data_IF_012975427266
#
_entry.id   IF_012975427266
#
_cell.length_a   1.000
_cell.length_b   1.000
_cell.length_c   1.000
_cell.angle_alpha   90.00
_cell.angle_beta   90.00
_cell.angle_gamma   90.00
#
_symmetry.space_group_name_H-M   'P 1'
#
loop_
_entity.id
_entity.type
_entity.pdbx_description
1 polymer ?
#
# COMPACT_ATOMS: atom_id res chain seq x y z
N UNK A 1 10.19 81.22 -7.66
CA UNK A 1 9.55 80.17 -7.50
C UNK A 1 8.95 78.75 -7.97
N UNK A 2 9.06 78.81 -9.90
CA UNK A 2 8.80 78.01 -10.32
C UNK A 2 9.32 76.61 -11.06
N UNK A 3 10.64 76.41 -10.68
CA UNK A 3 11.56 75.25 -11.03
C UNK A 3 11.02 74.26 -10.14
N UNK A 4 10.99 74.67 -8.60
CA UNK A 4 10.75 73.44 -7.44
C UNK A 4 9.50 72.53 -7.24
N UNK A 5 9.06 73.15 -8.00
CA UNK A 5 7.06 72.20 -7.58
C UNK A 5 7.79 71.27 -9.06
N UNK A 6 8.29 71.29 -10.19
CA UNK A 6 7.73 70.50 -11.13
C UNK A 6 8.73 68.90 -10.97
N UNK A 7 10.43 69.24 -10.18
CA UNK A 7 11.24 68.70 -9.66
C UNK A 7 10.17 67.74 -8.60
N UNK A 8 9.60 68.09 -7.74
CA UNK A 8 8.74 67.40 -6.72
C UNK A 8 7.91 66.40 -7.18
N UNK A 9 6.92 66.80 -8.19
CA UNK A 9 6.07 65.73 -8.87
C UNK A 9 6.75 65.07 -9.54
N UNK A 10 7.87 65.08 -10.34
CA UNK A 10 8.08 64.29 -11.18
C UNK A 10 9.11 63.27 -10.28
N UNK A 11 9.61 63.63 -8.53
CA UNK A 11 10.17 63.02 -7.50
C UNK A 11 9.38 61.74 -7.23
N UNK A 12 8.17 62.53 -6.85
CA UNK A 12 6.78 61.84 -6.72
C UNK A 12 6.26 60.80 -7.36
N UNK A 13 6.10 61.30 -8.59
CA UNK A 13 5.85 60.20 -9.49
C UNK A 13 6.17 58.86 -9.68
N UNK A 14 7.67 59.51 -9.83
CA UNK A 14 8.75 57.87 -9.96
C UNK A 14 8.81 57.49 -8.62
N UNK A 15 8.65 57.94 -7.11
CA UNK A 15 8.44 56.98 -6.31
C UNK A 15 7.31 56.35 -6.05
N UNK A 16 5.99 56.53 -6.48
CA UNK A 16 5.25 56.20 -6.68
C UNK A 16 5.18 54.36 -7.90
N UNK A 17 5.50 54.87 -8.61
CA UNK A 17 5.78 54.05 -9.95
C UNK A 17 6.90 53.10 -9.12
N UNK A 18 7.39 53.27 -8.77
CA UNK A 18 8.88 52.57 -8.24
C UNK A 18 7.88 51.41 -6.88
N UNK A 19 7.19 52.06 -5.96
CA UNK A 19 6.21 51.77 -4.76
C UNK A 19 5.50 50.27 -5.67
N UNK A 20 4.83 50.69 -6.68
CA UNK A 20 3.93 50.23 -7.86
C UNK A 20 4.51 48.66 -8.12
N UNK A 21 5.43 49.45 -8.62
CA UNK A 21 6.60 48.15 -9.14
C UNK A 21 7.18 47.19 -8.52
N UNK A 22 7.24 47.49 -7.56
CA UNK A 22 7.46 46.56 -6.50
C UNK A 22 6.41 45.85 -5.71
N UNK A 23 5.59 46.12 -5.40
CA UNK A 23 4.33 45.80 -5.17
C UNK A 23 3.40 44.51 -6.18
N UNK A 24 3.28 44.77 -7.38
CA UNK A 24 3.72 44.17 -8.46
C UNK A 24 5.12 42.82 -8.90
N UNK A 25 6.15 43.57 -8.29
CA UNK A 25 6.48 42.06 -8.73
C UNK A 25 6.68 41.41 -7.28
N UNK A 26 6.64 41.81 -5.68
CA UNK A 26 5.91 40.94 -4.67
C UNK A 26 5.05 40.05 -5.53
N UNK A 27 3.67 40.93 -5.51
CA UNK A 27 2.47 39.97 -5.95
C UNK A 27 2.46 38.73 -6.92
N UNK A 28 3.60 39.30 -8.21
CA UNK A 28 4.39 38.11 -9.39
C UNK A 28 5.12 37.36 -8.55
N UNK A 29 5.72 37.63 -7.57
CA UNK A 29 6.76 36.30 -6.89
C UNK A 29 5.75 35.40 -5.74
N UNK A 30 4.80 36.20 -5.31
CA UNK A 30 3.70 35.44 -4.67
C UNK A 30 2.84 34.41 -5.65
N UNK A 31 2.33 35.08 -6.77
CA UNK A 31 1.61 34.23 -7.60
C UNK A 31 2.60 33.08 -8.40
N UNK A 32 4.33 33.32 -8.91
CA UNK A 32 4.83 32.27 -9.49
C UNK A 32 5.47 31.26 -7.79
N UNK A 33 5.23 31.87 -7.05
CA UNK A 33 5.81 31.05 -5.36
C UNK A 33 4.44 29.89 -5.67
N UNK A 34 2.83 30.62 -5.80
CA UNK A 34 2.09 29.56 -5.50
C UNK A 34 1.49 28.68 -6.15
N UNK A 35 1.95 29.41 -7.38
CA UNK A 35 2.06 28.28 -8.62
C UNK A 35 2.94 27.21 -8.76
N UNK A 36 4.02 27.52 -8.13
CA UNK A 36 5.16 26.33 -8.02
C UNK A 36 4.86 25.48 -6.72
N UNK A 37 3.96 25.77 -5.79
CA UNK A 37 3.58 24.91 -4.68
C UNK A 37 2.82 24.28 -5.03
N UNK A 38 1.88 24.08 -6.55
CA UNK A 38 0.61 23.90 -6.81
C UNK A 38 -0.79 24.59 -6.53
N UNK A 39 -0.73 25.26 -5.99
CA UNK A 39 -2.20 25.79 -5.57
C UNK A 39 -2.91 26.24 -6.51
N UNK A 40 -2.32 26.40 -7.82
CA UNK A 40 -3.32 26.90 -8.97
C UNK A 40 -3.64 25.20 -9.74
N UNK A 41 -2.84 24.46 -9.95
CA UNK A 41 -2.80 23.44 -9.87
C UNK A 41 -4.24 22.77 -10.20
N UNK A 42 -4.82 22.52 -8.80
CA UNK A 42 -5.95 22.28 -8.67
C UNK A 42 -6.99 22.72 -9.48
N UNK A 43 -6.89 24.61 -9.97
CA UNK A 43 -7.75 24.53 -11.18
C UNK A 43 -7.80 23.82 -12.69
N UNK A 44 -6.77 23.34 -12.62
CA UNK A 44 -6.61 22.69 -13.97
C UNK A 44 -6.82 20.58 -13.87
N UNK A 45 -7.22 20.21 -13.11
CA UNK A 45 -7.49 18.75 -12.54
C UNK A 45 -8.90 18.93 -13.12
N UNK A 46 -8.82 17.52 -13.74
CA UNK A 46 -10.49 16.74 -14.32
C UNK A 46 -11.05 16.25 -13.14
N UNK A 47 -12.23 16.45 -12.96
CA UNK A 47 -13.82 16.36 -11.84
C UNK A 47 -13.52 14.34 -12.38
N UNK A 48 -12.97 13.40 -11.16
CA UNK A 48 -12.71 12.39 -11.29
C UNK A 48 -14.16 11.85 -11.67
N UNK A 49 -15.35 12.14 -10.63
CA UNK A 49 -16.64 11.34 -10.70
C UNK A 49 -17.18 11.55 -12.33
N UNK A 50 -16.42 12.57 -13.10
CA UNK A 50 -17.79 12.62 -14.56
C UNK A 50 -16.15 12.15 -15.76
N UNK A 51 -15.19 12.53 -15.64
CA UNK A 51 -14.36 12.26 -16.26
C UNK A 51 -13.18 10.71 -16.75
N UNK A 52 -13.31 10.56 -15.47
CA UNK A 52 -12.08 9.00 -15.06
C UNK A 52 -12.14 8.26 -15.80
N UNK A 53 -10.90 8.41 -16.48
CA UNK A 53 -10.58 7.18 -17.71
C UNK A 53 -9.11 7.12 -17.83
N UNK A 54 -8.86 5.27 -17.11
CA UNK A 54 -7.58 4.85 -16.65
C UNK A 54 -6.82 4.65 -18.39
N UNK A 55 -5.57 5.01 -18.46
CA UNK A 55 -5.24 4.17 -20.00
C UNK A 55 -4.97 2.65 -20.02
N UNK A 56 -4.95 1.88 -20.82
CA UNK A 56 -4.69 0.54 -20.90
C UNK A 56 -3.06 0.45 -20.95
N UNK A 57 -2.25 -0.52 -20.32
CA UNK A 57 -1.31 -1.17 -20.73
C UNK A 57 -0.94 -1.49 -21.61
N UNK A 58 0.77 -2.02 -21.66
CA UNK A 58 1.06 -3.36 -22.56
C UNK A 58 1.36 -4.14 -21.77
N UNK A 59 1.08 -5.10 -22.57
CA UNK A 59 1.32 -6.69 -21.71
C UNK A 59 2.93 -6.88 -21.29
N UNK A 60 3.71 -6.03 -22.88
CA UNK A 60 5.31 -5.87 -21.76
C UNK A 60 5.33 -5.81 -20.19
N UNK A 61 4.18 -4.89 -19.81
CA UNK A 61 4.90 -4.21 -18.81
C UNK A 61 4.82 -5.04 -17.57
N UNK A 62 4.24 -6.16 -17.73
CA UNK A 62 4.44 -7.43 -17.09
C UNK A 62 4.94 -8.54 -17.23
N UNK A 63 6.22 -8.34 -17.66
CA UNK A 63 6.37 -10.13 -18.36
C UNK A 63 7.90 -10.19 -17.34
N UNK A 64 8.29 -10.65 -16.11
CA UNK A 64 8.74 -10.89 -15.00
C UNK A 64 8.87 -12.42 -15.10
N UNK A 65 9.92 -13.06 -14.61
CA UNK A 65 10.22 -14.37 -13.59
C UNK A 65 10.60 -14.23 -12.95
N UNK A 66 10.07 -15.34 -12.24
CA UNK A 66 10.63 -15.92 -10.74
C UNK A 66 12.09 -16.27 -10.45
N UNK A 67 13.37 -15.56 -10.04
CA UNK A 67 14.48 -16.35 -9.52
C UNK A 67 14.10 -17.53 -8.53
N UNK A 68 13.26 -17.57 -7.76
CA UNK A 68 13.43 -18.22 -6.28
C UNK A 68 11.72 -18.32 -6.80
N UNK A 69 11.16 -19.49 -6.43
CA UNK A 69 9.89 -19.89 -6.84
C UNK A 69 9.77 -21.49 -5.74
N UNK A 70 9.12 -20.80 -4.61
CA UNK A 70 8.55 -22.03 -4.00
C UNK A 70 7.55 -22.83 -4.04
N UNK A 71 7.42 -23.48 -5.42
CA UNK A 71 5.97 -23.83 -6.33
C UNK A 71 5.22 -25.09 -5.52
N UNK A 72 5.96 -25.79 -4.31
CA UNK A 72 5.82 -26.80 -3.54
C UNK A 72 5.25 -26.15 -2.36
N UNK A 73 5.45 -24.93 -1.96
CA UNK A 73 4.50 -24.12 -0.41
C UNK A 73 3.28 -24.87 -0.03
N UNK A 74 2.22 -25.01 -1.58
CA UNK A 74 0.77 -25.07 -1.36
C UNK A 74 0.35 -26.34 -1.21
N UNK A 75 1.45 -27.13 -1.48
CA UNK A 75 1.00 -28.67 -2.18
C UNK A 75 -0.19 -29.07 -1.26
N UNK A 76 0.14 -28.67 -0.01
CA UNK A 76 -1.69 -28.67 1.38
C UNK A 76 -2.38 -27.28 1.17
N UNK A 77 -3.19 -27.35 0.39
CA UNK A 77 -4.25 -26.18 0.00
C UNK A 77 -4.64 -25.36 1.57
N UNK A 78 -3.98 -24.23 1.65
CA UNK A 78 -3.80 -23.41 3.05
C UNK A 78 -5.21 -22.70 3.47
N UNK A 79 -5.92 -22.75 4.32
CA UNK A 79 -6.99 -21.66 4.27
C UNK A 79 -6.31 -19.89 4.24
N UNK A 80 -5.38 -19.79 4.80
CA UNK A 80 -4.91 -18.80 4.82
C UNK A 80 -3.58 -18.62 3.77
N UNK A 81 -3.07 -17.74 2.68
CA UNK A 81 -1.50 -17.57 2.65
C UNK A 81 -1.23 -16.01 2.82
N UNK A 82 -0.20 -16.02 3.70
CA UNK A 82 0.18 -14.85 4.22
C UNK A 82 1.31 -14.27 2.96
N UNK A 83 1.28 -12.96 2.48
CA UNK A 83 2.03 -12.87 1.74
C UNK A 83 3.15 -11.52 2.27
N UNK A 84 3.95 -11.73 1.97
CA UNK A 84 4.87 -10.66 2.61
C UNK A 84 5.30 -9.88 2.11
N UNK A 85 5.55 -8.74 1.79
CA UNK A 85 6.00 -7.83 0.89
C UNK A 85 7.60 -7.37 2.00
N UNK A 86 8.64 -7.77 1.43
CA UNK A 86 9.65 -7.24 2.05
C UNK A 86 10.71 -7.01 0.86
N UNK A 87 11.96 -6.40 1.56
CA UNK A 87 13.27 -5.99 0.93
C UNK A 87 14.79 -7.33 0.86
N UNK A 88 15.11 -7.54 -0.15
CA UNK A 88 16.13 -8.34 -0.02
C UNK A 88 17.18 -8.31 1.08
N UNK A 89 16.82 -6.83 1.69
CA UNK A 89 17.71 -6.68 2.89
C UNK A 89 17.47 -6.38 4.22
N UNK A 90 15.76 -7.57 4.48
CA UNK A 90 15.50 -7.17 5.33
C UNK A 90 15.19 -8.67 5.85
N UNK A 91 16.38 -9.39 6.27
CA UNK A 91 16.33 -10.87 6.36
C UNK A 91 16.14 -11.18 7.87
N UNK A 92 16.61 -10.00 8.78
CA UNK A 92 16.26 -10.00 10.26
C UNK A 92 14.58 -9.78 10.42
N UNK A 93 13.93 -8.41 9.87
CA UNK A 93 12.59 -9.04 9.61
C UNK A 93 11.69 -9.75 9.58
N UNK A 94 12.21 -10.60 8.10
CA UNK A 94 11.32 -11.75 8.05
C UNK A 94 11.76 -13.23 9.02
N UNK A 95 12.82 -13.05 9.61
CA UNK A 95 13.53 -14.31 10.44
C UNK A 95 12.53 -13.80 11.67
N UNK A 96 12.10 -12.47 12.45
CA UNK A 96 11.15 -12.45 13.03
C UNK A 96 9.69 -12.77 12.98
N UNK A 97 9.26 -12.28 11.54
CA UNK A 97 7.80 -12.62 11.47
C UNK A 97 7.66 -14.16 11.33
N UNK A 98 8.80 -15.20 11.17
CA UNK A 98 8.92 -16.49 10.59
C UNK A 98 8.58 -17.15 12.52
N UNK A 99 9.17 -16.40 13.46
CA UNK A 99 9.17 -17.03 14.65
C UNK A 99 7.90 -15.94 15.45
N UNK A 100 7.16 -15.09 14.61
CA UNK A 100 5.66 -14.17 15.38
C UNK A 100 4.53 -14.56 14.63
N UNK A 101 4.07 -13.71 14.30
CA UNK A 101 2.72 -13.68 13.30
C UNK A 101 2.77 -14.78 12.06
N UNK A 102 3.80 -14.67 11.46
CA UNK A 102 3.90 -15.52 10.13
C UNK A 102 4.19 -16.86 10.67
N UNK A 103 4.47 -17.68 11.98
CA UNK A 103 4.15 -19.47 12.07
C UNK A 103 3.64 -19.82 11.55
N UNK A 104 3.50 -20.53 10.84
CA UNK A 104 2.47 -21.56 10.11
C UNK A 104 1.92 -22.88 10.91
N UNK A 105 2.92 -23.27 11.93
CA UNK A 105 2.00 -24.08 12.75
C UNK A 105 1.63 -23.36 13.70
N UNK A 106 0.86 -22.19 13.97
CA UNK A 106 -0.01 -21.48 14.98
C UNK A 106 -1.09 -22.10 15.51
N UNK A 107 -1.71 -22.89 14.64
CA UNK A 107 -3.29 -23.32 15.08
C UNK A 107 -3.46 -24.67 14.83
N UNK A 108 -3.50 -25.83 15.42
CA UNK A 108 -3.61 -27.03 15.05
C UNK A 108 -4.58 -27.49 13.69
N UNK A 109 -5.88 -26.59 14.13
CA UNK A 109 -7.03 -26.64 12.96
C UNK A 109 -6.79 -25.87 11.60
N UNK A 110 -6.08 -25.11 11.53
CA UNK A 110 -6.11 -24.57 10.67
C UNK A 110 -4.79 -24.42 9.81
N UNK A 111 -4.76 -24.88 8.12
CA UNK A 111 -3.74 -24.32 7.27
C UNK A 111 -3.18 -23.12 7.23
N UNK A 112 -2.11 -22.99 7.41
CA UNK A 112 -1.69 -21.61 7.19
C UNK A 112 -0.24 -21.55 5.89
N UNK A 113 0.20 -20.55 5.03
CA UNK A 113 1.19 -20.53 4.52
C UNK A 113 2.21 -19.32 4.74
N UNK A 114 3.57 -18.68 4.62
CA UNK A 114 3.69 -17.70 4.64
C UNK A 114 4.46 -17.43 3.97
N UNK A 115 4.60 -16.75 3.06
CA UNK A 115 5.60 -16.39 2.02
C UNK A 115 6.36 -14.79 1.77
N UNK A 116 7.69 -14.81 1.39
CA UNK A 116 8.10 -13.29 1.18
C UNK A 116 8.32 -13.21 -0.24
N UNK A 117 8.02 -11.91 -0.67
CA UNK A 117 8.13 -11.30 -1.90
C UNK A 117 9.46 -10.41 -1.68
N UNK A 118 10.12 -10.54 -2.96
CA UNK A 118 11.24 -9.74 -3.18
C UNK A 118 11.81 -9.69 -4.44
N UNK A 119 12.42 -8.59 -4.54
CA UNK A 119 12.57 -7.72 -5.84
C UNK A 119 14.59 -8.54 -5.64
N UNK A 120 14.96 -8.16 -6.53
CA UNK A 120 16.47 -7.95 -6.47
C UNK A 120 17.19 -7.02 -6.39
N UNK A 121 17.99 -6.93 -5.01
CA UNK A 121 19.32 -5.85 -4.80
C UNK A 121 20.06 -5.36 -6.07
N UNK A 122 19.83 -3.74 -5.61
CA UNK A 122 21.89 -3.80 -6.76
C UNK A 122 22.53 -4.46 -5.89
N UNK A 123 22.68 -4.39 -4.77
CA UNK A 123 24.27 -5.70 -4.31
C UNK A 123 24.02 -6.97 -4.02
N UNK A 124 25.11 -7.50 -5.34
CA UNK A 124 25.27 -8.42 -5.41
C UNK A 124 25.20 -9.20 -3.92
N UNK A 125 25.80 -8.96 -2.95
CA UNK A 125 26.15 -9.42 -1.77
C UNK A 125 24.48 -10.18 -1.25
N UNK A 126 24.25 -9.03 -1.65
CA UNK A 126 22.23 -9.07 -0.80
C UNK A 126 21.44 -10.30 -1.43
N UNK A 127 21.58 -10.34 -3.42
CA UNK A 127 21.02 -11.54 -3.86
C UNK A 127 21.77 -12.86 -3.30
N UNK A 128 23.09 -13.08 -2.97
CA UNK A 128 23.79 -14.12 -2.53
C UNK A 128 23.18 -14.61 -1.13
N UNK A 129 22.64 -13.59 -0.28
CA UNK A 129 22.02 -13.77 0.82
C UNK A 129 20.44 -14.26 0.65
N UNK A 130 19.98 -13.68 -0.04
CA UNK A 130 18.63 -14.12 -0.41
C UNK A 130 18.44 -15.21 -0.71
N UNK A 131 19.63 -15.76 -1.91
CA UNK A 131 19.74 -17.29 -1.87
C UNK A 131 19.50 -18.00 -1.26
N UNK A 132 20.86 -18.24 -0.62
CA UNK A 132 20.93 -18.42 0.48
C UNK A 132 19.50 -18.79 1.97
N UNK A 133 19.01 -17.72 1.90
CA UNK A 133 17.92 -17.51 2.97
C UNK A 133 16.44 -18.67 1.89
N UNK A 134 16.41 -18.58 1.11
CA UNK A 134 15.74 -19.35 0.15
C UNK A 134 15.96 -20.75 0.31
N UNK A 135 17.23 -21.30 -0.22
CA UNK A 135 17.37 -22.71 -0.16
C UNK A 135 17.07 -23.11 1.11
N UNK A 136 17.58 -22.19 2.58
CA UNK A 136 16.99 -22.68 3.92
C UNK A 136 15.62 -23.22 4.49
N UNK A 137 14.58 -21.77 3.88
CA UNK A 137 13.45 -21.74 4.43
C UNK A 137 12.13 -21.78 3.45
N UNK A 138 12.58 -21.93 2.23
CA UNK A 138 11.38 -22.52 0.96
C UNK A 138 10.42 -21.21 0.98
N UNK A 139 10.28 -20.25 1.30
CA UNK A 139 9.38 -19.52 1.60
C UNK A 139 10.05 -18.20 0.96
N UNK A 140 10.28 -18.38 0.00
CA UNK A 140 11.31 -16.85 -0.87
C UNK A 140 10.65 -16.51 -2.28
N UNK A 141 9.47 -15.87 -2.69
CA UNK A 141 9.47 -15.58 -4.00
C UNK A 141 10.40 -14.36 -4.51
N UNK A 142 11.31 -14.75 -5.24
CA UNK A 142 12.33 -13.23 -5.80
C UNK A 142 11.69 -13.19 -7.44
N UNK A 143 11.42 -12.07 -7.75
CA UNK A 143 11.15 -11.49 -8.93
C UNK A 143 12.64 -10.86 -9.43
N UNK A 144 12.45 -11.29 -11.06
CA UNK A 144 13.84 -10.40 -11.58
C UNK A 144 13.01 -9.06 -11.81
N UNK A 145 13.37 -8.29 -11.21
CA UNK A 145 12.90 -6.72 -10.88
C UNK A 145 13.72 -6.00 -10.07
N UNK A 146 14.55 -4.33 -10.13
CA UNK A 146 15.27 -4.15 -9.19
C UNK A 146 14.07 -3.98 -8.42
N UNK A 147 14.76 -3.87 -7.05
CA UNK A 147 13.75 -3.63 -5.76
C UNK A 147 13.84 -2.52 -5.66
N UNK A 148 12.69 -1.51 -5.72
CA UNK A 148 12.62 0.01 -5.49
C UNK A 148 10.89 0.19 -5.11
N UNK A 149 10.99 1.56 -4.39
CA UNK A 149 9.95 1.28 -3.96
C UNK A 149 8.82 1.67 -4.79
N UNK A 150 9.31 2.56 -5.87
CA UNK A 150 8.06 3.30 -7.06
C UNK A 150 7.88 1.66 -8.24
N UNK A 151 8.39 0.49 -7.99
CA UNK A 151 8.28 -0.97 -8.22
C UNK A 151 7.62 -1.59 -7.31
N UNK A 152 6.91 -1.22 -6.46
CA UNK A 152 6.21 -1.84 -5.73
C UNK A 152 5.06 -2.62 -6.41
N UNK A 153 4.38 -1.60 -7.02
CA UNK A 153 3.92 -2.15 -8.51
C UNK A 153 3.57 -3.82 -8.65
N UNK A 154 4.81 -3.58 -9.18
CA UNK A 154 5.31 -4.65 -10.20
C UNK A 154 5.24 -6.11 -8.96
N UNK A 155 5.78 -5.83 -8.05
CA UNK A 155 6.15 -6.69 -6.86
C UNK A 155 4.74 -7.34 -6.26
N UNK A 156 3.87 -6.81 -5.92
CA UNK A 156 2.28 -6.87 -5.80
C UNK A 156 1.81 -7.78 -6.90
N UNK A 157 1.71 -7.25 -7.90
CA UNK A 157 1.11 -7.93 -8.87
C UNK A 157 1.84 -9.16 -9.34
N UNK A 158 3.28 -9.64 -9.39
CA UNK A 158 3.40 -10.80 -9.73
C UNK A 158 3.23 -11.32 -8.45
N UNK A 159 3.03 -10.62 -7.20
CA UNK A 159 2.73 -11.67 -6.08
C UNK A 159 1.36 -12.29 -6.23
N UNK A 160 0.11 -11.35 -7.05
CA UNK A 160 -0.92 -11.84 -7.26
C UNK A 160 -0.78 -12.86 -8.46
N UNK A 161 0.07 -12.93 -9.24
CA UNK A 161 0.15 -13.78 -10.43
C UNK A 161 0.87 -15.31 -9.37
N UNK A 162 1.67 -15.21 -8.27
CA UNK A 162 2.06 -16.45 -8.39
C UNK A 162 1.17 -16.88 -7.25
N UNK A 163 0.39 -16.13 -6.72
CA UNK A 163 -0.21 -16.87 -5.45
C UNK A 163 -1.34 -17.77 -6.59
N UNK A 164 -1.80 -17.14 -7.08
CA UNK A 164 -2.99 -17.76 -8.37
C UNK A 164 -2.75 -19.18 -9.14
N UNK A 165 -1.11 -18.80 -9.52
CA UNK A 165 -0.49 -20.21 -10.12
C UNK A 165 0.25 -20.98 -9.30
N UNK A 166 0.26 -20.98 -7.98
CA UNK A 166 1.19 -22.23 -7.15
C UNK A 166 0.57 -22.20 -5.60
N UNK A 167 -1.25 -21.20 -5.88
CA UNK A 167 -1.37 -21.64 -4.38
C UNK A 167 -2.92 -21.79 -4.70
N UNK A 168 -3.60 -23.28 -3.77
CA UNK A 168 -5.08 -22.64 -3.64
C UNK A 168 -5.43 -22.48 -2.49
N UNK A 169 -5.24 -21.52 -2.01
CA UNK A 169 -6.02 -20.36 -1.14
C UNK A 169 -7.25 -20.08 -0.91
N UNK A 170 -8.38 -20.42 0.47
CA UNK A 170 -9.28 -19.25 0.61
C UNK A 170 -9.26 -17.97 0.65
N UNK A 171 -8.51 -17.80 0.81
CA UNK A 171 -7.95 -16.04 1.77
C UNK A 171 -6.52 -15.79 1.32
N UNK A 172 -6.37 -14.74 0.68
CA UNK A 172 -4.79 -14.18 0.43
C UNK A 172 -4.47 -12.71 1.49
N UNK A 173 -3.65 -12.81 2.21
CA UNK A 173 -3.30 -11.59 2.88
C UNK A 173 -1.94 -11.11 2.35
N UNK A 174 -2.19 -10.21 1.89
CA UNK A 174 -0.62 -9.12 1.58
C UNK A 174 -0.28 -8.36 2.54
N UNK A 175 0.95 -8.02 3.20
CA UNK A 175 1.34 -7.28 3.89
C UNK A 175 2.39 -6.83 3.87
N UNK A 176 2.94 -6.16 4.45
CA UNK A 176 4.46 -5.05 4.53
C UNK A 176 4.81 -5.89 5.91
N UNK A 177 6.73 -5.82 5.53
CA UNK A 177 7.37 -6.73 6.73
C UNK A 177 7.72 -5.54 8.14
N UNK A 178 7.23 -4.85 7.94
CA UNK A 178 6.75 -3.69 9.40
C UNK A 178 5.24 -3.28 9.65
N UNK A 179 4.48 -4.63 9.87
CA UNK A 179 3.69 -4.62 10.27
C UNK A 179 3.78 -5.52 11.31
N UNK A 180 2.95 -5.18 12.37
CA UNK A 180 2.18 -5.93 13.62
C UNK A 180 0.87 -6.73 12.68
N UNK A 181 0.90 -8.31 13.21
CA UNK A 181 -0.68 -8.70 12.46
C UNK A 181 -0.68 -9.90 13.64
N UNK A 182 -2.11 -9.74 13.78
CA UNK A 182 -2.71 -10.55 14.41
C UNK A 182 -3.59 -11.66 13.89
N UNK A 183 -2.74 -12.81 13.60
CA UNK A 183 -3.18 -14.30 12.96
C UNK A 183 -4.41 -14.74 12.90
N UNK A 184 -5.07 -14.68 14.37
CA UNK A 184 -5.85 -14.86 15.23
C UNK A 184 -6.99 -14.07 14.87
N UNK A 185 -6.87 -12.89 14.64
CA UNK A 185 -8.05 -11.75 14.59
C UNK A 185 -8.46 -11.80 12.90
N UNK A 186 -7.75 -11.71 11.91
CA UNK A 186 -7.44 -11.72 10.44
C UNK A 186 -8.25 -12.90 10.54
N UNK A 187 -7.81 -14.41 10.63
CA UNK A 187 -8.69 -15.45 10.56
C UNK A 187 -10.46 -15.41 11.50
N UNK A 188 -11.07 -14.63 12.29
CA UNK A 188 -11.81 -14.23 13.08
C UNK A 188 -12.35 -13.51 11.85
N UNK A 189 -12.11 -12.61 10.90
CA UNK A 189 -12.56 -11.51 10.62
C UNK A 189 -12.76 -12.07 9.05
N UNK A 190 -11.77 -13.00 8.51
CA UNK A 190 -12.27 -13.48 6.99
C UNK A 190 -13.43 -14.15 7.13
N UNK A 191 -13.59 -15.09 8.54
CA UNK A 191 -15.17 -15.71 8.43
C UNK A 191 -16.41 -15.16 8.68
N UNK A 192 -16.05 -13.93 8.93
CA UNK A 192 -17.34 -13.32 9.56
C UNK A 192 -16.96 -11.28 9.53
N UNK A 193 -16.59 -11.04 8.37
CA UNK A 193 -16.30 -9.71 7.72
C UNK A 193 -17.22 -8.71 8.37
N UNK A 194 -18.77 -9.09 8.40
CA UNK A 194 -19.77 -7.92 8.76
C UNK A 194 -19.97 -8.16 10.21
N UNK A 195 -19.40 -8.78 11.55
CA UNK A 195 -19.49 -9.08 12.47
C UNK A 195 -18.40 -8.91 13.60
N UNK A 196 -17.01 -8.88 12.72
CA UNK A 196 -16.14 -8.30 13.64
C UNK A 196 -15.73 -6.71 13.84
N UNK A 197 -15.63 -6.29 15.08
CA UNK A 197 -14.97 -7.09 16.13
C UNK A 197 -16.16 -7.35 17.21
N UNK A 198 -17.68 -7.26 16.75
CA UNK A 198 -18.37 -7.44 18.00
C UNK A 198 -18.24 -9.15 17.88
N UNK A 199 -18.74 -9.91 19.24
CA UNK A 199 -18.79 -10.99 19.42
C UNK A 199 -19.49 -11.79 18.45
N UNK A 200 -19.22 -12.99 17.39
CA UNK A 200 -19.73 -13.90 16.90
C UNK A 200 -20.78 -14.68 17.65
N UNK A 201 -21.82 -14.73 17.73
CA UNK A 201 -22.65 -15.56 18.29
C UNK A 201 -21.88 -17.55 17.66
N UNK A 202 -22.59 -18.46 18.47
CA UNK A 202 -21.54 -19.54 17.93
C UNK A 202 -22.16 -20.56 16.31
N UNK A 203 -22.81 -19.04 15.96
CA UNK A 203 -23.45 -19.87 14.33
C UNK A 203 -21.97 -19.45 13.19
N UNK A 204 -21.57 -20.43 12.77
CA UNK A 204 -20.86 -20.37 11.34
C UNK A 204 -22.29 -19.75 10.37
N UNK A 205 -22.10 -18.50 10.35
CA UNK A 205 -22.59 -17.60 8.64
C UNK A 205 -21.57 -18.29 7.68
N UNK A 206 -22.22 -19.24 7.21
CA UNK A 206 -21.64 -19.61 5.70
C UNK A 206 -21.59 -18.57 4.74
N UNK A 207 -20.72 -18.08 5.01
CA UNK A 207 -19.97 -17.31 3.28
C UNK A 207 -20.63 -18.14 2.06
N UNK A 208 -21.55 -16.96 1.83
CA UNK A 208 -21.92 -17.23 0.46
C UNK A 208 -21.05 -16.90 -0.20
N UNK A 209 -20.34 -18.28 -1.28
CA UNK A 209 -19.59 -18.40 -2.76
C UNK A 209 -19.69 -17.14 -3.16
N UNK A 210 -20.80 -16.05 -3.01
CA UNK A 210 -20.78 -14.68 -4.07
C UNK A 210 -20.28 -13.67 -3.36
N UNK A 211 -20.12 -13.61 -2.13
CA UNK A 211 -19.38 -12.45 -0.96
C UNK A 211 -18.22 -12.51 -1.68
N UNK A 212 -17.94 -11.14 -2.85
CA UNK A 212 -16.19 -10.73 -3.37
C UNK A 212 -15.71 -9.85 -1.25
N UNK A 213 -14.72 -10.29 -1.34
CA UNK A 213 -14.21 -10.17 0.20
C UNK A 213 -12.73 -9.14 -0.37
N UNK A 214 -13.09 -8.16 -0.57
CA UNK A 214 -11.31 -7.08 -0.23
C UNK A 214 -11.44 -5.88 0.22
N UNK A 215 -10.47 -6.40 1.78
CA UNK A 215 -10.88 -5.80 3.01
C UNK A 215 -9.21 -4.85 3.69
N UNK A 216 -9.58 -3.87 4.05
CA UNK A 216 -8.77 -3.10 4.45
C UNK A 216 -8.72 -1.98 5.24
N UNK A 217 -7.67 -0.77 5.38
CA UNK A 217 -7.85 0.47 5.60
C UNK A 217 -8.11 0.71 4.30
N UNK A 218 -9.28 1.52 3.83
CA UNK A 218 -9.84 1.66 2.61
C UNK A 218 -10.03 3.38 2.88
N UNK A 219 -9.25 4.43 1.59
CA UNK A 219 -9.28 5.80 1.88
C UNK A 219 -9.59 5.89 0.29
N UNK A 220 -9.53 7.53 0.15
CA UNK A 220 -10.04 8.21 -1.22
C UNK A 220 -9.67 9.47 -0.94
N UNK A 221 -8.39 9.93 -1.76
CA UNK A 221 -7.77 11.41 -1.65
C UNK A 221 -7.48 11.94 -2.16
N UNK A 222 -7.27 13.41 -2.58
CA UNK A 222 -6.81 13.69 -4.02
C UNK A 222 -5.03 13.20 -3.81
N UNK A 223 -4.51 13.37 -5.08
CA UNK A 223 -3.27 13.36 -5.47
C UNK A 223 -2.52 14.27 -4.93
N UNK A 224 -1.30 14.41 -4.23
CA UNK A 224 -0.44 15.12 -3.94
C UNK A 224 0.09 16.29 -5.40
N UNK A 225 -0.29 17.11 -5.38
CA UNK A 225 0.09 17.76 -5.94
C UNK A 225 1.18 19.27 -5.63
N UNK A 226 1.74 19.30 -4.55
CA UNK A 226 2.54 19.83 -4.09
C UNK A 226 4.45 19.28 -4.47
N UNK A 227 5.29 19.94 -5.60
CA UNK A 227 6.13 19.15 -6.13
C UNK A 227 7.49 18.80 -5.20
N UNK A 228 7.23 19.33 -3.91
CA UNK A 228 8.67 18.73 -2.93
C UNK A 228 8.00 17.96 -1.89
N UNK A 229 6.89 17.31 -2.43
CA UNK A 229 5.66 16.11 -1.22
C UNK A 229 7.05 14.80 -2.14
N UNK A 230 7.58 13.71 -1.65
CA UNK A 230 7.98 11.86 -2.16
C UNK A 230 6.68 11.45 -3.12
N UNK A 231 5.38 12.40 -2.51
CA UNK A 231 3.88 11.29 -3.16
C UNK A 231 3.90 12.39 -4.47
N UNK A 232 4.62 13.57 -5.01
CA UNK A 232 4.07 14.43 -6.23
C UNK A 232 3.60 13.68 -7.12
N UNK A 233 2.25 14.14 -8.01
CA UNK A 233 1.98 13.67 -8.88
C UNK A 233 1.74 14.51 -10.27
N UNK A 234 2.37 14.46 -11.33
CA UNK A 234 1.52 15.57 -11.93
C UNK A 234 0.38 15.45 -13.10
N UNK A 235 -0.04 16.40 -12.99
CA UNK A 235 -1.05 16.36 -14.25
C UNK A 235 -1.15 15.54 -15.70
N UNK A 236 -0.01 15.47 -15.83
CA UNK A 236 0.60 14.78 -16.89
C UNK A 236 0.60 12.87 -16.79
N UNK A 237 0.70 12.68 -15.50
CA UNK A 237 1.22 11.43 -15.15
C UNK A 237 -0.79 10.57 -14.37
N UNK A 238 -1.79 11.60 -13.45
CA UNK A 238 -2.56 11.72 -13.35
C UNK A 238 -3.11 12.60 -13.49
N UNK A 239 -4.71 13.15 -14.12
CA UNK A 239 -5.34 14.74 -14.21
C UNK A 239 -6.57 15.09 -13.37
N UNK A 240 -6.52 13.42 -12.41
CA UNK A 240 -7.91 13.92 -12.16
C UNK A 240 -7.87 14.40 -10.59
N UNK A 241 -8.65 15.04 -9.95
CA UNK A 241 -8.86 15.36 -8.80
C UNK A 241 -8.53 14.43 -7.45
N UNK A 242 -9.51 13.28 -7.86
CA UNK A 242 -9.30 11.77 -6.77
C UNK A 242 -8.61 11.33 -7.04
N UNK A 243 -7.91 10.21 -6.30
CA UNK A 243 -7.98 8.61 -6.71
C UNK A 243 -9.34 7.84 -6.45
N UNK A 244 -9.19 6.80 -7.24
CA UNK A 244 -10.62 6.14 -6.57
C UNK A 244 -10.64 5.23 -5.55
N UNK A 245 -11.21 5.14 -4.83
CA UNK A 245 -11.18 4.64 -3.30
C UNK A 245 -10.15 2.86 -3.55
N UNK A 246 -8.99 3.06 -2.25
CA UNK A 246 -7.98 2.56 -2.33
C UNK A 246 -7.65 2.00 -1.18
N UNK A 247 -7.19 0.90 -0.97
CA UNK A 247 -6.36 0.21 -0.11
C UNK A 247 -5.21 1.04 1.08
N UNK A 248 -4.61 1.13 1.76
CA UNK A 248 -3.84 1.81 2.12
C UNK A 248 -1.98 0.62 1.66
N UNK A 249 -1.53 0.85 1.58
CA UNK A 249 -0.50 -0.61 0.41
C UNK A 249 -0.04 -1.23 1.62
N UNK A 250 -0.33 -1.29 2.76
CA UNK A 250 0.62 -2.02 3.35
C UNK A 250 -0.31 -3.30 4.06
N UNK A 251 -1.66 -3.32 3.82
CA UNK A 251 -2.15 -4.22 4.88
C UNK A 251 -3.72 -4.65 4.06
N UNK A 252 -3.68 -6.14 3.55
CA UNK A 252 -5.29 -5.74 2.49
C UNK A 252 -5.34 -7.68 2.52
N UNK A 253 -6.80 -8.37 2.70
CA UNK A 253 -7.21 -8.95 2.79
C UNK A 253 -8.42 -9.28 1.47
N UNK A 254 -8.22 -10.23 0.57
CA UNK A 254 -9.05 -10.79 -0.64
C UNK A 254 -9.37 -12.66 0.01
N UNK A 255 -10.62 -13.07 -1.10
CA UNK A 255 -10.85 -14.17 -1.07
C UNK A 255 -10.35 -14.62 -2.81
N UNK A 256 -10.20 -15.55 -3.12
CA UNK A 256 -9.40 -16.28 -4.15
C UNK A 256 -10.50 -15.69 -5.51
N UNK A 257 -11.14 -15.23 -5.37
CA UNK A 257 -12.51 -15.14 -6.74
C UNK A 257 -12.02 -13.23 -6.93
N UNK A 258 -11.98 -12.65 -5.80
CA UNK A 258 -11.72 -11.20 -5.82
C UNK A 258 -9.97 -11.23 -6.29
N UNK A 259 -9.36 -11.97 -6.01
CA UNK A 259 -7.74 -11.80 -6.42
C UNK A 259 -7.77 -12.29 -7.79
N UNK A 260 -8.72 -13.27 -8.19
CA UNK A 260 -8.65 -13.39 -9.92
C UNK A 260 -9.10 -11.90 -10.81
N UNK A 261 -10.29 -11.68 -10.56
CA UNK A 261 -10.74 -10.81 -10.74
C UNK A 261 -9.83 -9.17 -10.99
N UNK A 262 -9.26 -8.73 -9.64
CA UNK A 262 -7.88 -8.01 -9.54
C UNK A 262 -6.88 -8.39 -10.50
N UNK A 263 -6.28 -9.00 -10.69
CA UNK A 263 -5.37 -9.61 -11.06
C UNK A 263 -5.51 -9.47 -13.02
N UNK A 264 -6.67 -9.91 -13.45
CA UNK A 264 -6.99 -10.36 -14.85
C UNK A 264 -6.97 -8.47 -15.22
N UNK A 265 -8.22 -7.36 -14.35
CA UNK A 265 -7.90 -6.75 -14.22
C UNK A 265 -6.96 -5.40 -14.91
N UNK A 266 -6.32 -6.14 -13.67
CA UNK A 266 -4.35 -5.05 -13.66
C UNK A 266 -3.96 -5.64 -14.90
N UNK A 267 -4.02 -6.57 -15.41
CA UNK A 267 -3.21 -7.23 -16.58
C UNK A 267 -3.35 -6.09 -18.03
N UNK A 268 -4.16 -5.22 -18.11
CA UNK A 268 -5.04 -4.68 -19.31
C UNK A 268 -4.77 -3.54 -18.89
N UNK A 269 -4.31 -2.79 -17.47
CA UNK A 269 -4.13 -1.51 -17.25
C UNK A 269 -2.38 -1.20 -17.16
N UNK A 270 -2.63 0.05 -17.69
CA UNK A 270 -1.13 0.87 -17.40
C UNK A 270 -0.74 1.01 -15.75
N UNK A 271 0.57 0.41 -16.15
CA UNK A 271 1.28 0.28 -14.42
C UNK A 271 1.30 1.67 -14.04
N UNK A 272 0.99 2.08 -12.92
CA UNK A 272 1.47 2.92 -12.05
C UNK A 272 2.51 3.18 -10.77
N UNK A 273 3.05 3.56 -9.96
CA UNK A 273 3.98 3.28 -9.37
C UNK A 273 3.79 3.11 -8.01
N UNK A 274 2.14 3.58 -7.33
CA UNK A 274 1.57 3.56 -6.58
C UNK A 274 1.31 2.34 -6.14
N UNK A 275 1.90 1.39 -5.82
CA UNK A 275 0.88 -0.31 -5.92
C UNK A 275 -0.57 0.42 -5.01
N UNK A 276 -0.75 0.83 -4.53
CA UNK A 276 -2.03 1.22 -3.74
C UNK A 276 -2.73 1.22 -4.57
N UNK A 277 -2.80 2.28 -5.29
CA UNK A 277 -3.39 3.24 -6.56
C UNK A 277 -3.37 2.73 -7.15
N UNK A 278 -2.46 1.55 -7.66
CA UNK A 278 -2.89 0.35 -9.09
C UNK A 278 -4.04 -0.39 -8.70
N UNK A 279 -3.74 -0.67 -7.55
CA UNK A 279 -5.21 -1.50 -7.09
C UNK A 279 -6.55 -1.26 -6.50
N UNK A 280 -6.75 0.09 -6.12
CA UNK A 280 -7.61 1.04 -6.66
C UNK A 280 -8.28 1.20 -7.94
N UNK A 281 -7.30 1.36 -8.87
CA UNK A 281 -7.94 1.71 -10.16
C UNK A 281 -8.11 0.18 -10.91
N UNK A 282 -6.89 -0.70 -10.43
CA UNK A 282 -7.81 -2.25 -10.99
C UNK A 282 -9.31 -2.41 -10.41
N UNK A 283 -9.57 -2.24 -8.98
CA UNK A 283 -10.51 -3.05 -8.27
C UNK A 283 -11.89 -2.28 -8.78
N UNK A 284 -11.80 -1.10 -8.98
CA UNK A 284 -12.54 -0.02 -9.53
C UNK A 284 -13.12 -0.32 -10.84
N UNK A 285 -11.96 -0.89 -11.81
CA UNK A 285 -12.07 -1.06 -13.13
C UNK A 285 -12.86 -3.10 -13.30
N UNK A 286 -12.75 -3.70 -12.33
CA UNK A 286 -13.38 -5.10 -12.06
C UNK A 286 -14.40 -4.89 -11.18
N UNK A 287 -14.74 -3.47 -11.04
CA UNK A 287 -16.37 -3.14 -10.20
C UNK A 287 -16.51 -4.20 -8.91
N UNK A 288 -15.48 -3.92 -8.37
CA UNK A 288 -14.98 -4.89 -7.14
C UNK A 288 -15.19 -3.52 -5.89
N UNK A 289 -16.02 -4.40 -4.83
CA UNK A 289 -16.43 -2.79 -3.57
C UNK A 289 -15.27 -3.29 -2.27
N UNK A 290 -14.40 -2.17 -2.39
CA UNK A 290 -13.62 -2.28 -1.14
C UNK A 290 -14.53 -2.34 0.37
N UNK A 291 -13.68 -2.77 1.08
CA UNK A 291 -14.69 -2.89 2.34
C UNK A 291 -13.52 -2.55 3.52
N UNK A 292 -14.06 -1.03 4.33
CA UNK A 292 -13.12 -0.52 5.02
C UNK A 292 -13.08 -1.25 6.38
N UNK A 293 -12.10 -1.40 7.17
CA UNK A 293 -11.93 -1.93 8.24
C UNK A 293 -11.23 -1.13 9.01
N UNK A 294 -11.22 -0.56 10.25
CA UNK A 294 -10.67 0.36 10.98
C UNK A 294 -9.44 -0.76 11.86
N UNK A 295 -9.83 -2.03 12.13
CA UNK A 295 -8.63 -3.20 12.77
C UNK A 295 -7.71 -3.14 11.62
N UNK A 296 -7.57 -2.69 10.57
CA UNK A 296 -6.59 -2.44 9.54
C UNK A 296 -5.95 -1.12 9.93
N UNK A 297 -4.94 -0.89 11.02
CA UNK A 297 -4.58 0.28 11.14
C UNK A 297 -3.68 0.89 10.44
N UNK A 298 -3.40 2.14 9.45
CA UNK A 298 -3.24 2.48 9.33
C UNK A 298 -2.15 3.34 9.91
N UNK A 299 -2.13 3.97 10.99
CA UNK A 299 -1.08 4.25 11.88
C UNK A 299 -0.97 3.21 13.30
N UNK A 300 0.21 2.89 13.85
CA UNK A 300 0.23 2.47 14.97
C UNK A 300 -0.14 3.27 16.23
N UNK A 301 -0.97 2.27 16.45
CA UNK A 301 -1.92 2.81 18.28
C UNK A 301 -0.34 2.71 19.09
N UNK A 302 -1.12 3.59 20.04
CA UNK A 302 0.11 3.61 21.51
C UNK A 302 -0.43 2.29 22.14
N UNK A 303 0.93 1.42 22.32
CA UNK A 303 0.56 0.87 23.44
C UNK A 303 0.39 1.02 24.60
N UNK A 304 -0.69 0.31 25.48
CA UNK A 304 -0.82 0.64 27.00
C UNK A 304 -1.05 -1.02 27.59
N UNK A 305 -0.34 -1.66 26.80
CA UNK A 305 -0.40 -3.22 27.23
C UNK A 305 -1.11 -4.06 26.21
N UNK A 306 -1.29 -5.28 25.90
CA UNK A 306 -1.76 -6.26 25.65
C UNK A 306 -3.23 -5.94 25.03
N UNK A 307 -4.02 -5.53 26.02
CA UNK A 307 -5.65 -5.84 25.40
C UNK A 307 -5.91 -4.26 24.70
N UNK A 308 -4.49 -2.93 24.50
CA UNK A 308 -4.93 -2.21 23.52
C UNK A 308 -5.11 -2.93 21.94
N UNK A 309 -4.35 -4.06 21.70
CA UNK A 309 -4.22 -4.51 20.74
C UNK A 309 -5.00 -5.85 20.33
N UNK A 310 -5.95 -5.63 21.57
CA UNK A 310 -7.31 -7.45 21.45
C UNK A 310 -7.75 -7.06 20.23
N UNK A 311 -8.18 -6.49 19.30
CA UNK A 311 -9.35 -6.40 18.50
C UNK A 311 -7.91 -5.88 16.94
N UNK A 312 -7.13 -5.67 17.26
CA UNK A 312 -5.70 -5.16 15.98
C UNK A 312 -5.89 -6.76 15.33
N UNK A 313 -6.07 -6.25 13.64
CA UNK A 313 -6.14 -7.39 12.88
C UNK A 313 -4.66 -7.08 12.58
N UNK A 314 -4.25 -6.05 11.97
CA UNK A 314 -3.24 -5.55 11.22
C UNK A 314 -2.40 -4.22 11.84
N UNK A 315 -1.15 -3.99 12.21
CA UNK A 315 -1.03 -2.23 12.10
C UNK A 315 0.56 -1.95 12.11
N UNK A 316 0.40 -0.90 10.96
CA UNK A 316 2.09 -0.39 10.57
C UNK A 316 2.85 -0.14 11.39
N UNK A 317 3.40 0.39 11.39
CA UNK A 317 4.90 1.37 12.08
C UNK A 317 5.46 0.62 13.02
N UNK A 318 5.67 -1.04 12.52
CA UNK A 318 6.75 -1.83 13.71
C UNK A 318 8.08 -2.01 12.86
N UNK A 319 8.95 -0.66 12.32
CA UNK A 319 10.18 -0.31 11.67
C UNK A 319 11.09 -1.19 12.55
N UNK A 320 11.24 -1.10 14.13
CA UNK A 320 11.97 -1.43 14.58
C UNK A 320 11.19 -3.61 15.34
N UNK A 321 12.18 -4.24 14.80
CA UNK A 321 11.43 -5.99 14.96
C UNK A 321 11.60 -6.25 15.83
N UNK A 322 12.66 -5.34 17.23
CA UNK A 322 12.96 -6.03 18.52
C UNK A 322 11.39 -6.19 19.33
N UNK A 323 11.16 -4.56 19.14
CA UNK A 323 9.71 -4.03 19.63
C UNK A 323 8.58 -4.86 19.36
N UNK A 324 8.33 -5.04 17.97
CA UNK A 324 7.25 -6.15 16.92
C UNK A 324 7.61 -7.55 18.04
N UNK A 325 8.33 -8.00 18.13
CA UNK A 325 8.56 -9.04 18.82
C UNK A 325 7.84 -9.37 20.47
N UNK A 326 8.55 -8.33 20.59
CA UNK A 326 7.85 -8.01 22.55
C UNK A 326 6.35 -8.02 22.74
N UNK A 327 5.90 -6.96 21.59
CA UNK A 327 4.53 -6.49 21.62
C UNK A 327 3.76 -7.84 21.38
N UNK A 328 4.25 -8.10 19.96
CA UNK A 328 3.01 -9.66 19.52
C UNK A 328 3.27 -10.65 20.54
N UNK A 329 4.45 -11.06 21.36
CA UNK A 329 4.83 -12.16 22.16
C UNK A 329 3.88 -11.66 23.37
N UNK A 330 4.08 -10.59 24.15
CA UNK A 330 2.85 -10.08 25.22
C UNK A 330 1.27 -10.18 24.55
N UNK A 331 0.73 -9.98 23.61
CA UNK A 331 -0.08 -9.66 23.28
C UNK A 331 -0.29 -11.80 22.66
N UNK A 332 -0.26 -12.43 22.47
CA UNK A 332 0.07 -13.95 22.08
C UNK A 332 -0.39 -14.70 23.27
N UNK A 333 0.41 -13.77 24.48
CA UNK A 333 0.02 -14.37 26.34
C UNK A 333 -0.95 -14.06 26.59
N UNK A 334 -1.19 -13.11 26.03
CA UNK A 334 -2.82 -12.70 26.46
C UNK A 334 -4.04 -13.20 25.78
N UNK A 335 -3.44 -13.62 24.79
CA UNK A 335 -4.83 -14.72 23.91
C UNK A 335 -5.30 -13.76 22.77
N UNK A 336 -4.72 -12.30 22.21
CA UNK A 336 -5.02 -11.66 21.29
C UNK A 336 -4.19 -11.98 19.95
N UNK A 337 -3.55 -12.53 20.42
CA UNK A 337 -2.45 -12.82 18.89
C UNK A 337 -2.27 -14.34 18.56
#
# INVERSE_FOLDING_TARGET
ITSLSIGASFLTMAWSFSKYAKRFAVIGITICILDYIGTFKHYHELEYERYFDYPTGLPSDYNYTYIHNPSEKCRIPPKLLIIVKSAAENVYRRNIIRRTWGYEHRFSDVEIRCVFLLGVSKNEKTNIISKNESSKFNDIIQIDFIDAYFNNTIKTYMGMKWSLSYCNSEFFFFVDDDYYVSTKNLLKYVSNPGLYPKAVPNRYITINEKNELFSGFVMQTPPHRHRFSKWYVSLKEYPFDLWPPYITAGAFVLNRNTLYKLFSSGSHLKKFRFDDIFLGIAALKANLTLKHCEMFCFNKPKYEGPASFQYIIASHGFENSKELEIIWNECRSAGFA
#
